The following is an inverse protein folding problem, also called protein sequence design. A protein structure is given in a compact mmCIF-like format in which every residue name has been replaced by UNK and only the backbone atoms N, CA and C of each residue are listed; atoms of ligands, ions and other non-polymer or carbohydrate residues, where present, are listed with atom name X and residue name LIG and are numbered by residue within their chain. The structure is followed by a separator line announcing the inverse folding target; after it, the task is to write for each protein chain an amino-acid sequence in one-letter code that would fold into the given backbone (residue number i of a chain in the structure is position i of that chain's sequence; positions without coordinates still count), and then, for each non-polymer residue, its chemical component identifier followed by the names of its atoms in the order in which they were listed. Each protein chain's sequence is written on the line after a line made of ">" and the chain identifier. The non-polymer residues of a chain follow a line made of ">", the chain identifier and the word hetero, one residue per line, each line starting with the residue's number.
data_IF_109364562359
#
_entry.id   IF_109364562359
#
_cell.length_a   1.000
_cell.length_b   1.000
_cell.length_c   1.000
_cell.angle_alpha   90.00
_cell.angle_beta   90.00
_cell.angle_gamma   90.00
#
_symmetry.space_group_name_H-M   'P 1'
#
loop_
_entity.id
_entity.type
_entity.pdbx_description
1 polymer ?
#
# COMPACT_ATOMS: atom_id res chain seq x y z
N UNK A 1 -100.79 23.69 68.63
CA UNK A 1 -100.52 24.00 70.25
C UNK A 1 -100.13 25.98 70.20
N UNK A 2 -101.35 26.63 70.76
CA UNK A 2 -101.77 27.89 71.17
C UNK A 2 -101.59 29.00 70.44
N UNK A 3 -102.36 29.73 70.04
CA UNK A 3 -102.32 31.15 69.84
C UNK A 3 -102.10 31.98 71.23
N UNK A 4 -102.24 33.04 71.03
CA UNK A 4 -103.20 34.49 71.07
C UNK A 4 -102.86 35.24 70.40
N UNK A 5 -103.87 36.14 69.71
CA UNK A 5 -104.55 36.88 69.77
C UNK A 5 -104.50 37.99 70.53
N UNK A 6 -104.40 39.00 69.77
CA UNK A 6 -105.36 40.43 69.70
C UNK A 6 -105.01 41.54 68.97
N UNK A 7 -106.14 42.33 68.60
CA UNK A 7 -106.25 42.92 67.39
C UNK A 7 -105.71 44.19 67.25
N UNK A 8 -105.93 45.02 65.98
CA UNK A 8 -106.24 46.38 66.18
C UNK A 8 -106.62 46.94 64.56
N UNK A 9 -107.89 47.30 64.43
CA UNK A 9 -108.09 48.51 63.29
C UNK A 9 -107.69 48.38 62.21
N UNK A 10 -108.63 48.25 60.80
CA UNK A 10 -108.26 48.84 59.88
C UNK A 10 -108.27 50.67 59.87
N UNK A 11 -107.59 50.90 59.27
CA UNK A 11 -108.18 52.28 58.75
C UNK A 11 -107.61 51.81 57.08
N UNK A 12 -109.63 51.39 56.56
CA UNK A 12 -109.29 51.79 54.95
C UNK A 12 -108.85 53.41 54.81
N UNK A 13 -107.53 54.18 54.93
CA UNK A 13 -107.55 54.94 54.64
C UNK A 13 -107.63 55.14 53.08
N UNK A 14 -108.84 55.64 52.56
CA UNK A 14 -108.82 56.04 51.07
C UNK A 14 -107.11 56.74 50.73
N UNK A 15 -106.53 55.63 50.20
CA UNK A 15 -105.37 56.50 49.39
C UNK A 15 -105.61 57.07 48.66
N UNK A 16 -104.99 58.73 48.77
CA UNK A 16 -105.68 59.77 48.07
C UNK A 16 -104.96 59.29 46.55
N UNK A 17 -105.77 59.36 45.75
CA UNK A 17 -105.36 59.69 43.98
C UNK A 17 -103.41 59.90 44.04
N UNK A 18 -102.58 60.71 45.08
CA UNK A 18 -101.58 60.52 44.84
C UNK A 18 -100.87 59.75 45.03
N UNK A 19 -100.98 58.63 46.55
CA UNK A 19 -100.21 57.49 46.46
C UNK A 19 -100.49 56.54 45.87
N UNK A 20 -101.75 56.26 44.92
CA UNK A 20 -101.93 55.14 43.93
C UNK A 20 -101.06 55.52 42.94
N UNK A 21 -100.74 57.02 42.74
CA UNK A 21 -100.20 57.70 41.57
C UNK A 21 -98.33 57.49 41.54
N UNK A 22 -98.02 57.51 42.98
CA UNK A 22 -96.60 57.57 43.13
C UNK A 22 -96.43 56.08 42.99
N UNK A 23 -96.96 55.20 43.78
CA UNK A 23 -96.62 53.36 43.43
C UNK A 23 -96.46 53.20 42.22
N UNK A 24 -97.51 53.92 41.49
CA UNK A 24 -97.53 53.50 39.86
C UNK A 24 -96.24 54.09 38.91
N UNK A 25 -95.80 55.10 39.83
CA UNK A 25 -95.10 56.01 38.93
C UNK A 25 -93.45 55.45 39.41
N UNK A 26 -93.42 55.02 40.47
CA UNK A 26 -92.43 54.06 40.73
C UNK A 26 -92.57 52.69 40.39
N UNK A 27 -93.31 51.87 40.18
CA UNK A 27 -93.62 50.86 39.06
C UNK A 27 -92.99 50.77 37.65
N UNK A 28 -93.83 52.20 36.90
CA UNK A 28 -92.93 52.78 35.88
C UNK A 28 -91.65 52.86 35.46
N UNK A 29 -90.70 53.52 36.68
CA UNK A 29 -89.85 53.72 37.10
C UNK A 29 -88.75 52.38 36.91
N UNK A 30 -89.17 51.49 37.97
CA UNK A 30 -88.70 50.03 37.73
C UNK A 30 -88.81 49.34 36.97
N UNK A 31 -89.93 49.71 35.94
CA UNK A 31 -90.47 48.54 34.90
C UNK A 31 -89.22 49.36 33.93
N UNK A 32 -89.11 50.31 33.36
CA UNK A 32 -87.85 51.10 32.42
C UNK A 32 -86.57 51.03 33.25
N UNK A 33 -86.05 50.35 34.42
CA UNK A 33 -85.31 50.30 34.74
C UNK A 33 -85.01 48.77 34.44
N UNK A 34 -85.77 48.21 34.60
CA UNK A 34 -85.68 46.56 34.61
C UNK A 34 -85.15 46.22 32.86
N UNK A 35 -86.13 46.88 32.08
CA UNK A 35 -85.93 47.11 30.27
C UNK A 35 -84.25 47.55 30.29
N UNK A 36 -84.05 48.59 30.70
CA UNK A 36 -82.75 49.19 30.26
C UNK A 36 -81.62 48.43 30.81
N UNK A 37 -82.04 47.45 32.00
CA UNK A 37 -81.01 46.18 32.63
C UNK A 37 -80.85 45.89 31.44
N UNK A 38 -82.03 45.03 30.77
CA UNK A 38 -82.04 44.15 30.36
C UNK A 38 -81.30 44.36 28.22
N UNK A 39 -81.43 45.54 28.58
CA UNK A 39 -80.95 45.75 26.82
C UNK A 39 -79.51 45.96 27.34
N UNK A 40 -78.87 46.43 28.67
CA UNK A 40 -77.76 46.29 28.72
C UNK A 40 -77.00 45.04 28.83
N UNK A 41 -77.74 44.09 29.01
CA UNK A 41 -77.28 42.95 29.20
C UNK A 41 -77.10 42.06 28.07
N UNK A 42 -78.09 42.22 27.34
CA UNK A 42 -78.30 41.29 25.77
C UNK A 42 -77.12 42.76 25.03
N UNK A 43 -76.72 43.42 25.50
CA UNK A 43 -75.63 44.25 24.63
C UNK A 43 -74.06 43.69 25.09
N UNK A 44 -73.94 43.44 26.23
CA UNK A 44 -72.94 42.71 27.17
C UNK A 44 -72.91 41.78 26.68
N UNK A 45 -73.63 40.58 26.37
CA UNK A 45 -73.94 39.05 25.83
C UNK A 45 -73.58 39.67 24.41
N UNK A 46 -74.39 40.66 23.59
CA UNK A 46 -73.04 40.12 22.17
C UNK A 46 -71.95 40.88 22.12
N UNK A 47 -71.93 41.52 23.55
CA UNK A 47 -69.89 42.20 23.20
C UNK A 47 -69.54 41.29 23.45
N UNK A 48 -69.98 40.08 24.22
CA UNK A 48 -68.49 38.94 25.26
C UNK A 48 -68.78 37.59 23.98
N UNK A 49 -70.08 37.28 23.51
CA UNK A 49 -69.99 36.85 21.97
C UNK A 49 -69.26 37.23 20.73
N UNK A 50 -68.79 38.43 20.60
CA UNK A 50 -68.15 38.64 19.53
C UNK A 50 -66.83 38.89 20.31
N UNK A 51 -66.53 39.29 21.40
CA UNK A 51 -65.17 39.26 21.60
C UNK A 51 -64.79 37.66 21.83
N UNK A 52 -65.27 36.72 22.05
CA UNK A 52 -65.01 35.39 22.54
C UNK A 52 -64.71 34.89 20.48
N UNK A 53 -65.86 35.03 19.71
CA UNK A 53 -65.70 34.63 18.18
C UNK A 53 -64.14 35.54 18.08
N UNK A 54 -64.04 36.20 18.18
CA UNK A 54 -63.20 37.49 17.69
C UNK A 54 -61.94 36.78 18.27
N UNK A 55 -61.56 36.93 19.34
CA UNK A 55 -60.23 35.73 20.30
C UNK A 55 -60.03 33.87 19.60
N UNK A 56 -61.19 33.67 19.33
CA UNK A 56 -61.03 32.33 18.59
C UNK A 56 -60.56 32.02 17.39
N UNK A 57 -61.14 33.62 16.51
CA UNK A 57 -60.60 33.56 14.92
C UNK A 57 -59.10 34.02 14.91
N UNK A 58 -58.86 34.52 16.14
CA UNK A 58 -57.01 35.25 16.27
C UNK A 58 -56.19 33.86 17.13
N UNK A 59 -57.12 33.02 17.77
CA UNK A 59 -56.29 31.53 18.30
C UNK A 59 -55.94 30.42 17.34
N UNK A 60 -56.62 30.51 16.40
CA UNK A 60 -56.95 29.28 15.11
C UNK A 60 -55.84 29.56 14.58
N UNK A 61 -55.53 30.78 13.64
CA UNK A 61 -54.26 31.15 12.92
C UNK A 61 -52.50 30.78 13.72
N UNK A 62 -52.33 31.15 15.22
CA UNK A 62 -51.67 31.12 15.62
C UNK A 62 -51.25 29.54 16.06
N UNK A 63 -52.22 28.80 16.34
CA UNK A 63 -52.10 27.02 16.65
C UNK A 63 -51.73 26.27 15.45
N UNK A 64 -52.70 26.70 14.11
CA UNK A 64 -51.76 26.25 13.32
C UNK A 64 -50.45 26.45 12.70
N UNK A 65 -49.93 27.54 12.87
CA UNK A 65 -48.89 27.84 12.71
C UNK A 65 -47.77 27.42 14.31
N UNK A 66 -48.09 27.10 15.07
CA UNK A 66 -47.70 26.57 16.16
C UNK A 66 -47.40 24.74 15.57
N UNK A 67 -48.46 24.12 14.85
CA UNK A 67 -48.53 23.01 14.46
C UNK A 67 -47.95 22.83 13.74
N UNK A 68 -47.39 23.81 12.80
CA UNK A 68 -46.90 23.61 11.51
C UNK A 68 -45.05 23.57 11.85
N UNK A 69 -44.85 24.93 12.32
CA UNK A 69 -43.74 24.82 13.40
C UNK A 69 -43.55 23.23 14.13
N UNK A 70 -43.96 23.05 15.12
CA UNK A 70 -43.95 21.95 15.75
C UNK A 70 -43.70 20.27 14.69
N UNK A 71 -44.31 20.78 13.70
CA UNK A 71 -44.08 19.10 12.08
C UNK A 71 -42.65 19.36 11.89
N UNK A 72 -42.79 20.81 11.16
CA UNK A 72 -41.09 20.79 11.03
C UNK A 72 -39.87 20.99 12.28
N UNK A 73 -40.14 21.30 13.52
CA UNK A 73 -39.42 20.89 14.25
C UNK A 73 -38.97 19.63 14.58
N UNK A 74 -40.26 18.07 14.28
CA UNK A 74 -40.24 16.69 13.98
C UNK A 74 -39.14 16.42 12.80
N UNK A 75 -39.35 17.29 11.65
CA UNK A 75 -38.86 16.48 10.12
C UNK A 75 -37.13 16.72 11.18
N UNK A 76 -36.95 18.39 11.10
CA UNK A 76 -35.76 18.87 11.65
C UNK A 76 -34.40 17.74 12.80
N UNK A 77 -35.26 17.14 13.32
CA UNK A 77 -34.75 16.42 14.90
C UNK A 77 -34.56 15.04 14.20
N UNK A 78 -35.72 14.90 13.28
CA UNK A 78 -35.44 13.48 12.58
C UNK A 78 -34.19 13.53 11.40
N UNK A 79 -33.88 14.75 11.06
CA UNK A 79 -33.02 14.81 9.94
C UNK A 79 -31.24 15.03 10.46
N UNK A 80 -31.65 15.11 12.16
CA UNK A 80 -30.61 15.31 12.88
C UNK A 80 -30.29 13.97 12.84
N UNK A 81 -31.34 13.18 13.93
CA UNK A 81 -30.85 12.08 14.39
C UNK A 81 -29.90 11.06 13.12
N UNK A 82 -30.52 11.37 11.79
CA UNK A 82 -29.58 10.76 10.97
C UNK A 82 -28.29 11.34 10.49
N UNK A 83 -28.33 12.33 10.40
CA UNK A 83 -26.76 12.98 10.61
C UNK A 83 -25.89 12.43 11.81
N UNK A 84 -26.25 11.80 12.99
CA UNK A 84 -26.26 11.87 14.67
C UNK A 84 -25.39 10.19 13.52
N UNK A 85 -26.52 9.44 13.36
CA UNK A 85 -26.68 8.34 13.12
C UNK A 85 -24.68 7.92 11.74
N UNK A 86 -25.43 8.25 10.79
CA UNK A 86 -24.25 8.46 10.57
C UNK A 86 -22.61 9.19 10.55
N UNK A 87 -22.65 10.19 11.91
CA UNK A 87 -21.80 10.05 12.69
C UNK A 87 -21.33 9.00 13.25
N UNK A 88 -21.86 7.99 13.61
CA UNK A 88 -22.12 7.10 15.06
C UNK A 88 -21.26 6.37 13.89
N UNK A 89 -21.16 6.02 12.61
CA UNK A 89 -20.13 5.29 11.59
C UNK A 89 -19.21 5.59 12.37
N UNK A 90 -18.19 5.24 12.42
CA UNK A 90 -16.73 5.32 12.54
C UNK A 90 -15.99 5.12 11.43
N UNK A 91 -16.67 5.68 10.14
CA UNK A 91 -15.35 5.70 9.41
C UNK A 91 -14.06 6.44 9.42
N UNK A 92 -14.19 7.17 9.78
CA UNK A 92 -12.63 7.68 10.11
C UNK A 92 -11.96 6.78 11.09
N UNK A 93 -12.30 5.82 12.25
CA UNK A 93 -11.35 4.84 12.38
C UNK A 93 -10.95 4.16 11.54
N UNK A 94 -11.86 3.63 10.97
CA UNK A 94 -11.60 2.76 9.88
C UNK A 94 -10.48 2.93 8.84
N UNK A 95 -10.37 4.20 8.15
CA UNK A 95 -9.52 4.57 6.99
C UNK A 95 -8.49 4.81 8.15
N UNK A 96 -8.27 5.38 9.59
CA UNK A 96 -7.17 5.59 10.28
C UNK A 96 -6.77 4.25 9.91
N UNK A 97 -7.33 3.27 10.38
CA UNK A 97 -7.07 1.74 10.71
C UNK A 97 -5.94 1.32 9.45
N UNK A 98 -6.92 1.48 7.95
CA UNK A 98 -6.49 1.12 6.95
C UNK A 98 -5.38 2.00 6.75
N UNK A 99 -5.24 3.44 6.76
CA UNK A 99 -3.67 4.00 6.14
C UNK A 99 -2.87 3.79 7.01
N UNK A 100 -2.95 3.65 8.44
CA UNK A 100 -1.96 3.31 9.31
C UNK A 100 -0.82 1.67 8.83
N UNK A 101 -2.01 1.00 8.47
CA UNK A 101 -1.96 -0.63 8.15
C UNK A 101 -0.99 -0.18 6.65
N UNK A 102 -1.39 0.33 5.69
CA UNK A 102 -0.61 0.48 4.34
C UNK A 102 0.78 1.31 4.21
N UNK A 103 0.64 2.63 5.64
CA UNK A 103 2.15 3.06 5.95
C UNK A 103 2.99 2.12 6.75
N UNK A 104 2.45 1.52 7.03
CA UNK A 104 3.47 0.36 8.01
C UNK A 104 4.10 -0.44 6.97
N UNK A 105 3.20 -0.98 6.19
CA UNK A 105 3.76 -1.92 4.86
C UNK A 105 4.68 -1.32 4.50
N UNK A 106 4.90 -0.05 4.10
CA UNK A 106 5.52 0.68 3.40
C UNK A 106 6.59 0.83 4.02
N UNK A 107 6.67 1.05 5.70
CA UNK A 107 7.75 1.21 5.89
C UNK A 107 8.78 0.50 6.34
N UNK A 108 8.11 -0.89 6.59
CA UNK A 108 8.55 -2.00 6.60
C UNK A 108 9.04 -2.56 5.14
N UNK A 109 8.65 -2.36 4.05
CA UNK A 109 9.22 -2.26 2.58
C UNK A 109 10.50 -1.14 2.84
N UNK A 110 10.76 -0.37 2.77
CA UNK A 110 11.41 0.85 2.78
C UNK A 110 12.52 0.27 4.13
N UNK A 111 12.21 -0.14 4.73
CA UNK A 111 13.50 -0.39 6.17
C UNK A 111 14.45 -1.54 5.85
N UNK A 112 14.31 -2.44 4.36
CA UNK A 112 15.16 -3.32 3.73
C UNK A 112 16.04 -2.67 2.53
N UNK A 113 15.22 -1.17 2.34
CA UNK A 113 15.43 -0.67 0.95
C UNK A 113 17.23 -0.51 0.71
N UNK A 114 18.05 -0.18 2.21
CA UNK A 114 18.98 0.48 2.08
C UNK A 114 20.01 -0.67 1.98
N UNK A 115 19.50 -1.87 2.83
CA UNK A 115 20.57 -2.86 2.29
C UNK A 115 20.50 -3.32 1.01
N UNK A 116 19.61 -3.47 0.21
CA UNK A 116 19.01 -3.92 -1.30
C UNK A 116 20.05 -3.17 -1.73
N UNK A 117 19.60 -1.49 -1.78
CA UNK A 117 20.68 -0.59 -2.75
C UNK A 117 22.53 -1.53 -2.23
N UNK A 118 22.99 -1.48 -0.94
CA UNK A 118 24.10 -1.96 -0.91
C UNK A 118 24.67 -3.04 -1.50
N UNK A 119 23.62 -4.02 -1.40
CA UNK A 119 23.91 -5.24 -2.51
C UNK A 119 24.02 -5.01 -3.64
N UNK A 120 22.91 -4.04 -4.37
CA UNK A 120 23.20 -3.88 -5.91
C UNK A 120 24.73 -2.95 -6.02
N UNK A 121 25.00 -2.15 -5.20
CA UNK A 121 26.34 -1.35 -5.29
C UNK A 121 27.67 -2.40 -5.52
N UNK A 122 27.60 -3.26 -4.18
CA UNK A 122 28.73 -4.40 -4.39
C UNK A 122 28.30 -5.84 -5.35
N UNK A 123 27.63 -5.52 -5.81
CA UNK A 123 26.58 -6.51 -6.97
C UNK A 123 27.50 -6.06 -8.57
N UNK A 124 27.39 -4.55 -8.75
CA UNK A 124 27.54 -3.84 -9.55
C UNK A 124 29.12 -4.22 -9.94
N UNK A 125 29.73 -3.54 -8.38
CA UNK A 125 31.28 -3.57 -8.36
C UNK A 125 31.90 -4.33 -8.71
N UNK A 126 31.56 -5.87 -8.09
CA UNK A 126 31.83 -7.56 -8.07
C UNK A 126 31.58 -7.65 -10.11
N UNK A 127 30.61 -7.35 -10.66
CA UNK A 127 30.69 -7.10 -12.20
C UNK A 127 31.40 -6.81 -13.03
N UNK A 128 32.06 -5.26 -12.91
CA UNK A 128 33.20 -4.04 -12.84
C UNK A 128 34.29 -4.74 -12.61
N UNK A 129 35.02 -5.58 -11.27
CA UNK A 129 35.97 -6.25 -11.21
C UNK A 129 36.27 -7.40 -12.21
N UNK A 130 35.06 -8.36 -12.32
CA UNK A 130 35.45 -9.54 -13.68
C UNK A 130 35.52 -8.75 -15.06
N UNK A 131 34.70 -7.58 -15.18
CA UNK A 131 34.88 -7.50 -16.60
C UNK A 131 35.93 -6.61 -16.64
N UNK A 132 36.52 -6.72 -15.65
CA UNK A 132 38.20 -5.73 -15.81
C UNK A 132 39.30 -7.02 -15.95
N UNK A 133 38.99 -8.33 -15.51
CA UNK A 133 39.41 -9.53 -15.63
C UNK A 133 39.40 -10.23 -16.52
N UNK A 134 38.40 -9.44 -18.12
CA UNK A 134 38.01 -10.76 -19.09
C UNK A 134 39.26 -9.91 -19.99
N UNK A 135 39.64 -9.27 -20.51
CA UNK A 135 41.13 -9.11 -21.36
C UNK A 135 42.48 -10.29 -20.56
N UNK A 136 42.70 -10.25 -19.48
CA UNK A 136 43.60 -11.30 -18.93
C UNK A 136 43.15 -12.91 -18.99
N UNK A 137 42.03 -13.25 -19.13
CA UNK A 137 41.48 -14.22 -19.19
C UNK A 137 41.41 -14.59 -20.86
N UNK A 138 41.18 -13.78 -21.83
CA UNK A 138 41.35 -13.89 -23.21
C UNK A 138 42.72 -14.30 -23.58
N UNK A 139 43.54 -13.18 -23.27
CA UNK A 139 45.07 -13.55 -23.50
C UNK A 139 45.78 -14.87 -22.74
N UNK A 140 45.24 -15.27 -21.27
CA UNK A 140 45.21 -16.70 -20.76
C UNK A 140 44.44 -17.76 -22.29
N UNK A 141 43.67 -17.66 -22.76
CA UNK A 141 42.89 -18.58 -23.73
C UNK A 141 43.69 -18.26 -25.13
N UNK A 142 44.52 -17.18 -25.45
CA UNK A 142 45.60 -16.93 -26.63
C UNK A 142 46.67 -17.89 -26.61
N UNK A 143 47.32 -17.84 -24.92
CA UNK A 143 48.34 -18.48 -24.70
C UNK A 143 48.07 -20.11 -25.10
N UNK A 144 47.12 -20.83 -24.02
CA UNK A 144 46.92 -21.89 -23.95
C UNK A 144 46.78 -22.77 -25.38
N UNK A 145 45.87 -21.85 -26.62
CA UNK A 145 46.15 -22.26 -27.46
C UNK A 145 47.02 -22.35 -28.39
N UNK A 146 48.13 -21.37 -28.53
CA UNK A 146 49.19 -21.31 -29.03
C UNK A 146 50.19 -22.21 -28.48
N UNK A 147 50.28 -22.68 -27.11
CA UNK A 147 51.05 -23.57 -26.50
C UNK A 147 50.78 -25.23 -26.90
N UNK A 148 48.97 -25.24 -27.13
CA UNK A 148 48.49 -26.30 -27.46
C UNK A 148 48.89 -27.12 -28.63
N UNK A 149 48.71 -26.22 -29.68
CA UNK A 149 49.45 -26.09 -31.02
C UNK A 149 51.45 -26.41 -30.90
N UNK A 150 52.00 -25.71 -30.28
CA UNK A 150 53.41 -25.78 -30.52
C UNK A 150 53.55 -27.39 -29.59
N UNK A 151 53.28 -27.81 -28.75
CA UNK A 151 53.13 -29.01 -28.00
C UNK A 151 52.62 -30.29 -29.09
N UNK A 152 51.27 -30.26 -30.01
CA UNK A 152 51.30 -30.91 -30.89
C UNK A 152 52.11 -31.01 -32.25
N UNK A 153 52.52 -30.12 -32.84
CA UNK A 153 53.65 -29.73 -33.33
C UNK A 153 54.78 -30.44 -33.62
N UNK A 154 55.04 -30.33 -32.06
CA UNK A 154 56.53 -30.92 -31.44
C UNK A 154 56.64 -32.19 -31.66
N UNK A 155 55.53 -33.05 -31.04
CA UNK A 155 54.79 -34.48 -30.32
C UNK A 155 54.82 -34.64 -32.30
N UNK A 156 54.26 -34.33 -32.67
CA UNK A 156 54.21 -34.71 -34.49
C UNK A 156 55.57 -35.02 -34.97
N UNK A 157 56.59 -34.21 -34.86
CA UNK A 157 57.67 -34.15 -35.42
C UNK A 157 58.73 -34.99 -34.78
N UNK A 158 58.43 -35.64 -33.76
CA UNK A 158 59.08 -36.50 -32.77
C UNK A 158 58.56 -37.83 -33.31
N UNK A 159 56.76 -37.94 -33.79
CA UNK A 159 56.58 -39.27 -33.90
C UNK A 159 56.89 -39.46 -35.63
N UNK A 160 56.81 -38.58 -36.12
CA UNK A 160 57.29 -38.27 -37.87
C UNK A 160 58.63 -38.76 -38.14
N UNK A 161 59.62 -38.22 -37.15
CA UNK A 161 61.07 -38.84 -37.06
C UNK A 161 61.28 -40.75 -36.18
N UNK A 162 60.42 -40.61 -35.46
CA UNK A 162 60.40 -42.01 -34.85
C UNK A 162 59.58 -42.94 -35.90
N UNK A 163 58.65 -42.59 -37.23
CA UNK A 163 58.26 -43.39 -38.03
C UNK A 163 59.13 -43.61 -39.06
N UNK A 164 59.95 -42.29 -39.50
CA UNK A 164 60.95 -42.77 -40.24
C UNK A 164 62.35 -43.21 -40.13
N UNK A 165 62.41 -42.98 -39.01
CA UNK A 165 63.59 -44.40 -38.47
C UNK A 165 63.35 -45.53 -38.41
N UNK A 166 61.99 -45.79 -37.57
CA UNK A 166 61.35 -47.55 -38.37
C UNK A 166 61.38 -47.69 -39.61
N UNK A 167 61.13 -46.72 -40.52
CA UNK A 167 61.00 -47.12 -42.13
C UNK A 167 62.23 -47.22 -42.32
N UNK A 168 63.22 -46.74 -42.37
CA UNK A 168 64.74 -47.17 -42.43
C UNK A 168 65.19 -48.37 -41.08
N UNK A 169 64.72 -49.76 -40.86
CA UNK A 169 64.75 -50.07 -39.97
C UNK A 169 65.58 -51.23 -40.00
N UNK A 170 65.94 -51.62 -41.29
CA UNK A 170 67.07 -52.60 -41.85
C UNK A 170 68.65 -52.06 -41.13
N UNK A 171 68.93 -50.64 -41.58
CA UNK A 171 69.91 -50.16 -40.95
C UNK A 171 70.17 -49.71 -39.53
N UNK A 172 68.91 -48.71 -39.35
CA UNK A 172 68.64 -48.46 -37.69
C UNK A 172 68.40 -49.79 -36.61
N UNK A 173 68.22 -51.25 -36.80
CA UNK A 173 68.04 -51.85 -35.98
C UNK A 173 69.43 -53.01 -35.71
N UNK A 174 70.05 -52.74 -36.88
CA UNK A 174 71.03 -53.67 -36.91
C UNK A 174 72.30 -52.49 -36.31
N UNK A 175 71.86 -51.05 -36.30
CA UNK A 175 72.45 -50.16 -36.03
C UNK A 175 72.72 -49.84 -33.99
N UNK A 176 71.18 -50.44 -33.77
CA UNK A 176 70.99 -50.58 -32.46
C UNK A 176 70.96 -51.36 -31.65
N UNK A 177 71.06 -52.82 -32.61
CA UNK A 177 71.30 -54.17 -31.87
C UNK A 177 72.88 -54.24 -32.01
N UNK A 178 74.21 -53.78 -32.96
CA UNK A 178 74.83 -53.93 -32.69
C UNK A 178 75.53 -52.41 -31.62
N UNK A 179 75.23 -51.50 -31.65
CA UNK A 179 75.21 -50.70 -30.32
C UNK A 179 75.11 -51.34 -28.77
N UNK A 180 73.63 -52.00 -28.98
CA UNK A 180 73.58 -52.89 -27.95
C UNK A 180 74.58 -54.33 -27.41
N UNK A 181 75.24 -54.77 -28.43
CA UNK A 181 76.29 -55.88 -28.03
C UNK A 181 77.56 -54.84 -28.01
N UNK A 182 77.68 -53.81 -28.33
CA UNK A 182 79.29 -52.74 -28.03
C UNK A 182 78.50 -52.26 -26.31
N UNK A 183 77.68 -51.69 -25.56
CA UNK A 183 77.43 -51.54 -24.45
C UNK A 183 77.67 -52.95 -23.90
N UNK A 184 76.89 -53.97 -24.21
CA UNK A 184 77.01 -55.15 -23.53
C UNK A 184 78.41 -55.55 -23.33
N UNK A 185 79.25 -55.43 -23.83
CA UNK A 185 80.28 -55.57 -24.10
C UNK A 185 81.30 -55.02 -23.58
N UNK A 186 81.25 -53.69 -23.03
CA UNK A 186 81.75 -52.48 -22.08
C UNK A 186 81.11 -52.42 -20.71
N UNK A 187 79.79 -53.12 -20.26
CA UNK A 187 79.23 -52.76 -19.17
C UNK A 187 79.42 -53.81 -17.86
N UNK A 188 80.24 -53.44 -16.62
CA UNK A 188 79.60 -54.01 -15.57
C UNK A 188 78.67 -54.14 -14.98
N UNK A 189 78.11 -55.42 -14.36
CA UNK A 189 76.68 -55.53 -14.47
C UNK A 189 75.91 -54.41 -13.34
N UNK A 190 74.85 -53.81 -14.00
CA UNK A 190 73.64 -52.51 -13.60
C UNK A 190 73.38 -51.37 -13.61
N UNK A 191 74.04 -51.01 -15.28
CA UNK A 191 73.85 -49.87 -15.84
C UNK A 191 72.24 -50.17 -16.93
N UNK A 192 72.12 -51.39 -17.76
CA UNK A 192 71.72 -52.38 -18.04
C UNK A 192 70.24 -51.86 -18.10
N UNK A 193 69.69 -51.77 -16.90
CA UNK A 193 68.12 -51.45 -15.88
C UNK A 193 67.81 -50.25 -16.31
N UNK A 194 69.13 -49.10 -15.70
CA UNK A 194 68.68 -48.32 -15.66
C UNK A 194 68.32 -47.67 -17.36
N UNK A 195 68.74 -47.51 -18.22
CA UNK A 195 68.52 -47.21 -19.77
C UNK A 195 67.15 -47.90 -20.07
N UNK A 196 67.33 -49.44 -19.85
CA UNK A 196 65.99 -49.71 -20.17
C UNK A 196 64.75 -48.84 -19.40
N UNK A 197 64.94 -48.74 -18.25
CA UNK A 197 63.85 -47.94 -17.39
C UNK A 197 63.95 -46.63 -18.22
N UNK A 198 64.51 -45.59 -17.73
CA UNK A 198 65.03 -44.64 -19.39
C UNK A 198 63.91 -44.35 -20.71
N UNK A 199 64.49 -45.58 -21.51
CA UNK A 199 63.44 -45.62 -22.32
C UNK A 199 62.30 -46.28 -22.19
N UNK A 200 62.09 -46.75 -21.51
CA UNK A 200 60.18 -47.07 -21.31
C UNK A 200 59.85 -45.81 -20.49
N UNK A 201 60.59 -44.76 -19.65
CA UNK A 201 59.77 -43.66 -19.04
C UNK A 201 59.48 -42.63 -20.39
N UNK A 202 60.43 -43.32 -21.29
CA UNK A 202 60.66 -41.89 -22.59
C UNK A 202 59.28 -42.63 -23.66
N UNK A 203 59.20 -43.82 -23.61
CA UNK A 203 58.45 -44.68 -24.44
C UNK A 203 56.68 -44.25 -23.46
N UNK A 204 56.31 -43.88 -22.33
CA UNK A 204 55.56 -43.87 -21.67
C UNK A 204 55.46 -42.35 -21.50
N UNK A 205 56.20 -41.28 -21.37
CA UNK A 205 55.95 -40.01 -21.84
C UNK A 205 55.48 -39.75 -23.22
N UNK A 206 55.93 -40.56 -24.17
CA UNK A 206 55.37 -40.29 -25.82
C UNK A 206 53.99 -40.67 -25.42
N UNK A 207 53.82 -41.80 -25.28
CA UNK A 207 52.08 -42.85 -24.82
C UNK A 207 51.30 -41.73 -24.16
N UNK A 208 51.52 -41.21 -23.01
CA UNK A 208 50.71 -40.35 -22.39
C UNK A 208 50.52 -39.12 -23.25
N UNK A 209 51.65 -38.68 -23.97
CA UNK A 209 51.40 -36.99 -24.07
C UNK A 209 50.58 -36.76 -24.60
N UNK A 210 49.76 -37.64 -26.00
CA UNK A 210 48.52 -37.33 -26.90
C UNK A 210 47.01 -37.53 -26.24
N UNK A 211 46.99 -38.17 -24.68
CA UNK A 211 46.19 -37.94 -23.74
C UNK A 211 45.88 -36.58 -23.62
N UNK A 212 47.16 -36.39 -22.64
CA UNK A 212 47.45 -35.07 -21.83
C UNK A 212 47.36 -33.77 -22.76
N UNK A 213 47.61 -33.77 -24.05
CA UNK A 213 47.05 -32.40 -24.72
C UNK A 213 45.86 -32.61 -25.66
N UNK A 214 45.29 -33.98 -25.79
CA UNK A 214 43.91 -34.11 -25.73
C UNK A 214 43.07 -33.96 -25.05
N UNK A 215 43.23 -33.93 -23.35
CA UNK A 215 42.73 -33.53 -22.17
C UNK A 215 42.88 -32.28 -22.03
N UNK A 216 44.03 -31.25 -22.51
CA UNK A 216 43.91 -30.03 -22.10
C UNK A 216 42.98 -28.91 -23.30
N UNK A 217 43.07 -29.80 -24.48
CA UNK A 217 42.31 -28.93 -25.61
C UNK A 217 40.92 -29.23 -25.17
N UNK A 218 40.26 -30.67 -24.69
CA UNK A 218 38.73 -30.59 -24.56
C UNK A 218 38.30 -30.51 -22.94
N UNK A 219 39.18 -29.85 -22.24
CA UNK A 219 38.87 -29.66 -20.85
C UNK A 219 39.27 -28.48 -20.17
N UNK A 220 40.05 -27.56 -21.42
CA UNK A 220 40.51 -26.44 -21.09
C UNK A 220 40.27 -25.37 -22.21
N UNK A 221 41.00 -25.92 -23.37
CA UNK A 221 40.78 -24.85 -24.42
C UNK A 221 39.39 -24.51 -24.78
N UNK A 222 38.59 -25.57 -25.45
CA UNK A 222 37.40 -25.68 -26.04
C UNK A 222 36.24 -24.75 -25.03
N UNK A 223 36.01 -25.35 -23.74
CA UNK A 223 35.33 -24.53 -22.95
C UNK A 223 35.47 -23.01 -22.02
N UNK A 224 36.76 -22.95 -22.87
CA UNK A 224 37.81 -21.33 -22.34
C UNK A 224 36.92 -20.34 -23.65
N UNK A 225 37.18 -21.32 -24.79
CA UNK A 225 36.68 -20.55 -26.39
C UNK A 225 34.99 -20.32 -26.50
N UNK A 226 34.76 -21.18 -25.97
CA UNK A 226 32.69 -20.97 -25.93
C UNK A 226 32.16 -19.70 -24.62
N UNK A 227 33.64 -19.33 -23.79
CA UNK A 227 33.02 -18.41 -23.29
C UNK A 227 33.68 -16.85 -23.31
N UNK A 228 34.90 -17.06 -24.10
CA UNK A 228 35.65 -15.95 -24.12
C UNK A 228 36.32 -15.90 -25.92
N UNK A 229 35.66 -16.61 -26.93
CA UNK A 229 35.94 -16.70 -28.07
C UNK A 229 34.70 -15.36 -28.55
N UNK A 230 35.42 -13.97 -28.65
CA UNK A 230 35.29 -13.11 -29.55
C UNK A 230 35.07 -13.43 -30.91
N UNK A 231 33.90 -13.63 -31.85
CA UNK A 231 34.17 -13.60 -33.24
C UNK A 231 34.79 -12.18 -33.31
N UNK A 232 35.21 -11.78 -34.69
CA UNK A 232 35.24 -10.24 -35.38
C UNK A 232 33.96 -9.45 -35.38
N UNK A 233 34.12 -8.49 -34.56
CA UNK A 233 33.50 -7.39 -34.14
C UNK A 233 32.11 -7.68 -33.57
N UNK A 234 32.14 -9.09 -32.25
CA UNK A 234 31.06 -9.42 -31.79
C UNK A 234 31.65 -9.03 -30.40
N UNK A 235 30.76 -9.33 -29.87
CA UNK A 235 30.83 -8.87 -27.77
C UNK A 235 31.15 -10.16 -27.77
N UNK A 236 31.71 -10.54 -26.57
CA UNK A 236 32.42 -11.58 -25.59
C UNK A 236 30.91 -12.57 -25.10
N UNK A 237 30.96 -13.95 -25.69
CA UNK A 237 29.86 -14.76 -25.10
C UNK A 237 29.63 -14.55 -23.53
N UNK A 238 30.51 -14.56 -22.70
CA UNK A 238 30.35 -14.82 -21.19
C UNK A 238 29.66 -12.55 -21.23
N UNK A 239 30.33 -11.72 -21.91
CA UNK A 239 29.61 -10.71 -21.33
C UNK A 239 28.78 -10.78 -21.95
N UNK A 240 27.71 -11.26 -23.29
CA UNK A 240 26.66 -11.12 -23.23
C UNK A 240 25.55 -12.19 -23.21
N UNK A 241 26.01 -12.76 -22.34
CA UNK A 241 25.40 -14.10 -21.62
C UNK A 241 24.86 -14.17 -20.74
N UNK A 242 26.09 -13.36 -19.69
CA UNK A 242 25.93 -13.38 -18.45
C UNK A 242 25.78 -12.01 -17.79
N UNK A 243 27.01 -11.07 -18.04
CA UNK A 243 27.21 -9.89 -17.48
C UNK A 243 26.26 -8.87 -17.93
N UNK A 244 26.04 -9.19 -18.95
CA UNK A 244 24.94 -7.84 -19.65
C UNK A 244 23.53 -8.01 -19.14
N UNK A 245 22.49 -9.16 -18.87
CA UNK A 245 21.37 -9.70 -18.59
C UNK A 245 21.74 -9.15 -17.08
N UNK A 246 22.93 -10.03 -16.17
CA UNK A 246 22.96 -9.41 -14.37
C UNK A 246 22.88 -7.92 -14.35
N UNK A 247 23.96 -7.03 -15.41
CA UNK A 247 23.72 -5.99 -15.38
C UNK A 247 22.62 -5.01 -15.04
N UNK A 248 22.21 -5.21 -16.63
CA UNK A 248 20.72 -4.67 -17.02
C UNK A 248 19.53 -5.46 -16.43
N UNK A 249 19.37 -6.37 -16.35
CA UNK A 249 17.64 -7.10 -16.00
C UNK A 249 17.35 -7.22 -14.75
N UNK A 250 18.76 -7.15 -14.15
CA UNK A 250 18.91 -7.77 -12.74
C UNK A 250 19.13 -6.61 -11.96
N UNK A 251 20.10 -6.20 -12.18
CA UNK A 251 20.82 -4.74 -10.97
C UNK A 251 19.81 -3.63 -11.42
N UNK A 252 19.94 -2.98 -12.80
CA UNK A 252 19.38 -2.00 -13.29
C UNK A 252 17.80 -1.92 -13.04
N UNK A 253 17.26 -3.13 -12.75
CA UNK A 253 15.82 -3.49 -12.63
C UNK A 253 15.42 -3.66 -11.13
N UNK A 254 16.27 -3.75 -10.49
CA UNK A 254 16.04 -3.61 -8.92
C UNK A 254 16.36 -2.56 -8.32
N UNK A 255 17.17 -1.60 -8.72
CA UNK A 255 17.25 -0.26 -8.40
C UNK A 255 16.19 0.39 -9.23
N UNK A 256 15.45 0.26 -10.33
CA UNK A 256 14.15 0.85 -10.36
C UNK A 256 13.14 0.70 -9.61
N UNK A 257 12.97 -0.97 -9.46
CA UNK A 257 12.20 -0.94 -8.03
C UNK A 257 11.82 -0.43 -6.52
N UNK A 258 13.31 -0.47 -6.27
CA UNK A 258 13.43 0.18 -4.94
C UNK A 258 13.30 2.16 -5.52
N UNK A 259 13.28 2.25 -6.60
CA UNK A 259 13.22 3.77 -6.79
C UNK A 259 11.82 3.89 -6.45
N UNK A 260 10.95 3.06 -7.64
CA UNK A 260 9.35 2.75 -8.05
C UNK A 260 8.77 2.81 -6.15
N UNK A 261 9.28 1.79 -5.38
CA UNK A 261 8.59 1.72 -3.87
C UNK A 261 8.98 3.21 -2.90
N UNK A 262 9.83 4.05 -3.31
CA UNK A 262 10.03 4.82 -2.56
C UNK A 262 9.23 6.08 -2.72
N UNK A 263 8.81 6.04 -4.27
CA UNK A 263 7.68 6.84 -4.76
C UNK A 263 6.51 7.27 -4.84
N UNK A 264 6.18 5.75 -4.82
CA UNK A 264 4.98 4.97 -4.33
C UNK A 264 5.15 5.70 -2.98
N UNK A 265 5.69 5.61 -1.78
CA UNK A 265 5.13 5.68 -0.65
C UNK A 265 4.82 7.18 -0.71
N UNK A 266 6.53 7.77 -1.14
CA UNK A 266 5.68 9.70 -0.90
C UNK A 266 4.30 10.03 -1.50
N UNK A 267 4.00 9.13 -2.98
CA UNK A 267 3.04 9.64 -3.58
C UNK A 267 1.42 9.46 -2.27
N UNK A 268 1.96 8.15 -1.98
CA UNK A 268 0.85 7.55 -1.06
C UNK A 268 0.54 8.44 0.30
N UNK A 269 1.65 8.85 0.68
CA UNK A 269 1.29 10.14 1.73
C UNK A 269 1.04 11.29 1.88
N UNK A 270 1.46 11.63 0.63
CA UNK A 270 1.01 13.34 0.08
C UNK A 270 -0.30 12.84 -0.52
N UNK A 271 -0.85 12.23 -1.00
CA UNK A 271 -2.30 11.57 -1.94
C UNK A 271 -3.35 11.65 -1.09
N UNK A 272 -2.72 10.67 0.31
CA UNK A 272 -3.73 10.10 0.75
C UNK A 272 -3.89 10.21 2.10
N UNK A 273 -2.34 9.77 2.68
CA UNK A 273 -1.85 9.63 4.08
C UNK A 273 -2.65 10.66 5.13
N UNK A 274 -1.61 12.09 4.83
CA UNK A 274 -1.97 13.30 5.24
C UNK A 274 -3.40 13.91 4.96
N UNK A 275 -3.97 13.74 3.72
CA UNK A 275 -5.49 14.52 3.45
C UNK A 275 -6.47 13.56 4.38
N UNK A 276 -5.99 12.53 4.34
CA UNK A 276 -6.89 11.93 5.69
C UNK A 276 -6.84 11.98 7.04
N UNK A 277 -5.59 11.99 7.43
CA UNK A 277 -5.68 12.17 9.13
C UNK A 277 -5.37 13.77 8.85
N UNK A 278 -5.45 14.89 8.01
CA UNK A 278 -6.57 16.04 8.19
C UNK A 278 -7.63 15.99 8.59
N UNK A 279 -8.25 15.23 8.25
CA UNK A 279 -10.01 15.15 7.31
C UNK A 279 -10.58 14.62 8.85
N UNK A 280 -9.54 13.71 9.38
CA UNK A 280 -10.12 12.80 10.89
C UNK A 280 -10.04 13.30 11.90
N UNK A 281 -8.91 14.31 11.81
CA UNK A 281 -8.38 15.52 13.36
C UNK A 281 -9.83 16.68 13.10
N UNK A 282 -9.83 16.93 11.93
CA UNK A 282 -10.84 18.05 11.14
C UNK A 282 -12.47 17.66 11.80
N UNK A 283 -12.74 16.32 12.06
CA UNK A 283 -14.09 15.36 12.06
C UNK A 283 -14.09 15.28 13.74
N UNK A 284 -13.32 15.11 14.48
CA UNK A 284 -13.14 15.32 15.71
C UNK A 284 -13.29 15.99 16.62
N UNK A 285 -12.08 17.95 15.46
CA UNK A 285 -12.41 19.11 16.11
C UNK A 285 -13.97 19.37 15.93
N UNK A 286 -14.70 18.88 15.22
CA UNK A 286 -15.79 19.50 15.08
C UNK A 286 -17.03 19.13 15.53
N UNK A 287 -16.64 17.28 15.90
CA UNK A 287 -17.80 16.89 17.18
C UNK A 287 -17.73 17.55 18.15
N UNK A 288 -16.11 17.02 18.76
CA UNK A 288 -16.24 18.42 20.08
C UNK A 288 -16.68 19.58 19.94
N UNK A 289 -17.05 20.97 19.60
CA UNK A 289 -17.87 21.93 18.98
C UNK A 289 -18.93 21.62 19.39
N UNK A 290 -19.36 20.53 18.16
CA UNK A 290 -20.86 20.44 18.49
C UNK A 290 -21.67 19.96 19.91
N UNK A 291 -20.60 19.36 19.97
CA UNK A 291 -21.11 18.84 21.62
C UNK A 291 -21.01 19.59 22.54
N UNK A 292 -19.82 20.55 22.35
CA UNK A 292 -20.00 21.83 23.23
C UNK A 292 -21.25 23.11 23.11
N UNK A 293 -21.29 23.45 21.74
CA UNK A 293 -22.74 23.76 21.44
C UNK A 293 -24.26 23.27 22.40
N UNK A 294 -24.18 22.33 22.07
CA UNK A 294 -25.30 21.60 22.56
C UNK A 294 -25.29 21.51 23.66
N UNK A 295 -24.62 21.71 24.90
CA UNK A 295 -24.14 21.67 26.10
C UNK A 295 -24.83 22.65 26.42
N UNK A 296 -24.16 23.56 25.92
CA UNK A 296 -24.40 25.66 26.08
C UNK A 296 -25.58 26.04 26.27
N UNK A 297 -26.07 25.19 24.99
CA UNK A 297 -27.72 25.58 24.64
C UNK A 297 -28.68 24.61 24.87
N UNK A 298 -28.12 23.86 26.09
CA UNK A 298 -29.65 22.90 26.60
C UNK A 298 -29.92 22.20 25.79
N UNK A 299 -29.55 21.95 24.35
CA UNK A 299 -30.22 20.99 23.15
C UNK A 299 -29.29 19.25 23.45
N UNK A 300 -30.27 18.68 23.90
CA UNK A 300 -29.93 17.52 24.46
C UNK A 300 -30.11 16.71 23.15
#
# INVERSE_FOLDING_TARGET
>A
VSTPNTPLATPFATATNEEIAQLLAQLATTAAENERLRTALDAAERSLTTQSTAADSAAEPILLELEAANAQIGILAGLLALYEQLDEVDVAAIWDEGVTAVTTAFDNLLTETPLLNEGIAAGRQALLEMEAHIPLLQNGRLWVSDHLGRLRAAYDRVQNLLETAVTVVGPFLEMLNQWFQDILQWLPFGLGERTAEMMQALANLLGETPVTIGGLDSQIAQPLDAWLAAPANEEIPLQKGLIRPLRQEVLDRAEAVVSKASQARAAYEVSLAEPVATAVANRQLLRTLIAQYREQHSLS
#
